data_IF_645135903676
#
_entry.id   IF_645135903676
#
_cell.length_a   1.000
_cell.length_b   1.000
_cell.length_c   1.000
_cell.angle_alpha   90.00
_cell.angle_beta   90.00
_cell.angle_gamma   90.00
#
_symmetry.space_group_name_H-M   'P 1'
#
loop_
_entity.id
_entity.type
_entity.pdbx_description
1 polymer ?
#
# COMPACT_ATOMS: atom_id res chain seq x y z
N UNK A 1 4.35 -12.70 7.59
CA UNK A 1 3.51 -13.32 7.13
C UNK A 1 2.99 -14.86 8.12
N UNK A 2 3.60 -14.98 9.14
CA UNK A 2 3.26 -16.39 10.15
C UNK A 2 1.84 -16.55 9.94
N UNK A 3 0.67 -15.54 9.49
CA UNK A 3 -0.91 -15.82 9.47
C UNK A 3 -1.00 -16.76 8.37
N UNK A 4 -0.49 -16.62 7.47
CA UNK A 4 -0.38 -17.07 6.05
C UNK A 4 -0.30 -18.65 5.73
N UNK A 5 -1.19 -19.10 5.02
CA UNK A 5 -0.92 -20.76 5.05
C UNK A 5 0.64 -21.09 4.05
N UNK A 6 1.17 -21.85 4.12
CA UNK A 6 2.65 -21.96 3.50
C UNK A 6 2.69 -21.58 1.99
N UNK A 7 2.19 -21.85 1.14
CA UNK A 7 1.67 -21.60 0.09
C UNK A 7 1.64 -20.00 -0.58
N UNK A 8 1.13 -19.60 0.35
CA UNK A 8 1.15 -17.80 -0.09
C UNK A 8 2.36 -16.78 0.43
N UNK A 9 3.03 -17.80 1.70
CA UNK A 9 4.30 -17.28 2.16
C UNK A 9 5.54 -17.25 1.04
N UNK A 10 5.42 -18.43 0.44
CA UNK A 10 6.25 -18.71 -0.71
C UNK A 10 6.03 -17.60 -1.85
N UNK A 11 4.51 -17.53 -2.05
CA UNK A 11 4.65 -16.56 -2.99
C UNK A 11 4.99 -14.76 -2.80
N UNK A 12 4.48 -14.93 -1.55
CA UNK A 12 5.06 -13.62 -1.11
C UNK A 12 6.24 -12.92 -1.20
N UNK A 13 7.17 -13.87 -1.39
CA UNK A 13 8.91 -13.73 -1.02
C UNK A 13 9.17 -13.04 -2.83
N UNK A 14 8.29 -13.47 -3.82
CA UNK A 14 8.58 -13.38 -5.72
C UNK A 14 7.62 -12.21 -5.80
N UNK A 15 7.15 -11.41 -4.75
CA UNK A 15 6.20 -10.11 -5.02
C UNK A 15 6.76 -9.18 -5.77
N UNK A 16 6.43 -8.41 -6.80
CA UNK A 16 6.86 -7.39 -7.59
C UNK A 16 7.14 -6.03 -6.52
N UNK A 17 7.98 -5.26 -6.75
CA UNK A 17 8.25 -3.98 -5.84
C UNK A 17 6.74 -3.32 -6.04
N UNK A 18 5.97 -2.55 -4.57
CA UNK A 18 5.20 -2.06 -4.72
C UNK A 18 3.86 -3.12 -5.11
N UNK A 19 3.62 -4.44 -4.63
CA UNK A 19 3.03 -5.25 -4.97
C UNK A 19 3.11 -6.02 -3.46
N UNK A 20 1.76 -5.94 -2.40
CA UNK A 20 0.85 -6.90 -0.98
C UNK A 20 0.16 -7.33 -1.27
N UNK A 21 0.19 -8.51 -0.66
CA UNK A 21 -1.19 -9.73 -0.65
C UNK A 21 -1.55 -9.48 0.91
N UNK A 22 -3.03 -9.17 0.79
CA UNK A 22 -3.93 -8.32 1.74
C UNK A 22 -4.61 -9.83 1.82
N UNK A 23 -5.23 -10.54 3.12
CA UNK A 23 -5.68 -11.98 3.61
C UNK A 23 -6.58 -11.14 4.80
N UNK A 24 -8.02 -11.01 4.56
CA UNK A 24 -9.00 -11.09 5.54
C UNK A 24 -9.98 -11.88 5.66
N UNK A 25 -10.30 -11.97 7.15
CA UNK A 25 -11.24 -12.89 7.73
C UNK A 25 -12.40 -13.48 7.16
N UNK A 26 -13.22 -12.38 6.61
CA UNK A 26 -14.21 -12.50 6.00
C UNK A 26 -14.16 -12.61 4.11
N UNK A 27 -13.36 -12.42 3.86
CA UNK A 27 -12.80 -12.57 2.63
C UNK A 27 -11.98 -13.83 1.99
N UNK A 28 -12.66 -15.44 1.57
CA UNK A 28 -11.80 -16.67 1.85
C UNK A 28 -10.87 -16.92 0.60
N UNK A 29 -10.71 -15.54 -0.25
CA UNK A 29 -9.58 -15.68 -1.15
C UNK A 29 -8.47 -14.94 -0.80
N UNK A 30 -6.81 -14.52 -0.51
CA UNK A 30 -6.03 -13.20 -0.79
C UNK A 30 -6.20 -12.48 -2.02
N UNK A 31 -6.36 -11.30 -1.40
CA UNK A 31 -5.93 -10.14 -2.94
C UNK A 31 -4.68 -9.78 -2.88
N UNK A 32 -4.54 -10.06 -4.33
CA UNK A 32 -3.04 -8.58 -4.76
C UNK A 32 -3.26 -7.63 -4.64
N UNK A 33 -2.14 -6.65 -3.92
CA UNK A 33 -2.72 -5.29 -4.41
C UNK A 33 -1.59 -4.50 -4.53
N UNK A 34 -1.64 -3.38 -5.46
CA UNK A 34 -0.79 -2.34 -5.59
C UNK A 34 -0.36 -1.23 -4.50
N UNK A 35 0.87 -1.03 -4.06
CA UNK A 35 1.14 0.09 -3.13
C UNK A 35 2.51 0.60 -3.41
N UNK A 36 2.44 2.03 -3.58
CA UNK A 36 1.48 2.65 -2.99
C UNK A 36 -0.35 2.44 -3.67
N UNK A 37 -1.78 2.69 -2.38
CA UNK A 37 -3.18 2.95 -3.98
C UNK A 37 -2.77 4.61 -4.47
N UNK A 38 -3.32 4.40 -5.41
CA UNK A 38 -3.66 5.20 -6.70
C UNK A 38 -4.13 6.53 -5.34
N UNK A 39 -3.76 7.81 -6.07
CA UNK A 39 -3.56 8.90 -4.97
C UNK A 39 -5.58 9.54 -4.88
N UNK A 40 -6.80 8.92 -5.24
CA UNK A 40 -7.68 8.48 -5.16
C UNK A 40 -8.23 8.03 -3.54
N UNK A 41 -7.36 6.92 -3.37
CA UNK A 41 -7.83 6.28 -2.31
C UNK A 41 -6.92 7.28 -0.67
N UNK A 42 -6.65 7.97 -1.14
CA UNK A 42 -6.51 8.50 0.08
C UNK A 42 -6.82 10.14 -0.28
N UNK A 43 -7.85 10.26 0.43
CA UNK A 43 -8.48 11.85 0.72
C UNK A 43 -7.47 12.86 1.03
N UNK A 44 -6.96 14.00 0.78
CA UNK A 44 -6.17 15.29 0.91
C UNK A 44 -6.52 15.24 2.33
N UNK A 45 -7.53 15.23 3.05
CA UNK A 45 -7.94 15.19 4.19
C UNK A 45 -7.95 14.52 5.40
N UNK A 46 -7.66 13.03 4.65
CA UNK A 46 -7.38 11.43 5.53
C UNK A 46 -5.71 11.47 5.45
N UNK A 47 -4.95 12.59 4.67
CA UNK A 47 -3.54 12.23 4.80
C UNK A 47 -2.61 12.97 6.01
N UNK A 48 -1.64 11.75 6.54
CA UNK A 48 -1.04 11.95 8.07
C UNK A 48 0.12 13.04 7.50
N UNK A 49 0.62 13.36 6.62
CA UNK A 49 1.65 14.20 6.15
C UNK A 49 1.07 15.05 4.86
N UNK A 50 1.23 16.03 4.57
CA UNK A 50 0.54 16.57 3.24
C UNK A 50 2.21 16.46 2.45
N UNK A 51 1.92 15.73 1.52
CA UNK A 51 3.00 15.04 0.75
C UNK A 51 2.82 15.33 -0.96
N UNK A 52 2.04 17.15 -0.95
CA UNK A 52 1.51 17.65 -2.28
C UNK A 52 2.83 17.94 -2.88
N UNK A 53 3.27 18.55 -3.95
CA UNK A 53 4.25 18.92 -4.95
C UNK A 53 3.95 20.41 -4.38
N UNK A 54 3.31 21.42 -3.95
CA UNK A 54 3.32 22.78 -3.03
C UNK A 54 3.64 22.53 -1.93
N UNK A 55 3.67 21.44 -0.80
CA UNK A 55 3.97 21.36 0.21
C UNK A 55 5.41 21.50 0.11
N UNK A 56 5.91 21.09 -0.94
CA UNK A 56 7.60 20.66 -1.28
C UNK A 56 7.88 22.02 -1.39
N UNK A 57 7.24 22.94 -2.67
CA UNK A 57 8.01 24.10 -2.85
C UNK A 57 7.87 25.07 -2.19
N UNK A 58 6.90 25.22 -0.99
CA UNK A 58 6.80 26.05 0.25
C UNK A 58 8.08 25.55 0.94
N UNK A 59 8.05 24.91 1.20
CA UNK A 59 9.22 24.58 1.88
C UNK A 59 10.83 24.65 1.28
N UNK A 60 11.11 24.45 0.32
CA UNK A 60 11.70 24.98 -0.58
C UNK A 60 11.80 26.20 -0.82
N UNK A 61 11.00 27.04 -0.88
CA UNK A 61 10.85 28.48 -1.28
C UNK A 61 11.06 28.79 -2.06
N UNK A 62 10.45 28.33 -3.07
CA UNK A 62 9.83 28.84 -4.47
C UNK A 62 8.83 28.69 -4.94
#
# INVERSE_FOLDING_TARGET
YRYLPGAFRDRALILPQGTMILHQPEVPVPIAVQFPYPAWATKASEAVEDVSDQALKDELGL
#
